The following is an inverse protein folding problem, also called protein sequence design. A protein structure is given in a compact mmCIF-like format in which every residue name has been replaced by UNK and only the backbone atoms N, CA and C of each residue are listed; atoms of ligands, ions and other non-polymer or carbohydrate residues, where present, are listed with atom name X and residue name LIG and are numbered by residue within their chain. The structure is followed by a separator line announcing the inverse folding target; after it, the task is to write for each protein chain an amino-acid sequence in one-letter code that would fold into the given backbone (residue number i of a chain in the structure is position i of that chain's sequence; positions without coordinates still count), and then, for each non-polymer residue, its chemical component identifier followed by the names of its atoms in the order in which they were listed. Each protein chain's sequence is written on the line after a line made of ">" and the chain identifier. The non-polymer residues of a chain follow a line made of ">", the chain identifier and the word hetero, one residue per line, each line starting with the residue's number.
data_IF_365800837241
#
_entry.id   IF_365800837241
#
_cell.length_a   1.000
_cell.length_b   1.000
_cell.length_c   1.000
_cell.angle_alpha   90.00
_cell.angle_beta   90.00
_cell.angle_gamma   90.00
#
_symmetry.space_group_name_H-M   'P 1'
#
loop_
_entity.id
_entity.type
_entity.pdbx_description
1 polymer ?
#
# COMPACT_ATOMS: atom_id res chain seq x y z
N UNK A 1 25.63 10.08 16.98
CA UNK A 1 25.24 10.47 17.92
C UNK A 1 23.60 10.55 18.29
N UNK A 2 22.86 10.48 19.09
CA UNK A 2 21.26 10.10 19.03
C UNK A 2 20.67 11.67 19.64
N UNK A 3 19.80 12.56 18.89
CA UNK A 3 19.72 13.91 19.37
C UNK A 3 18.96 13.51 20.29
N UNK A 4 18.39 14.82 21.12
CA UNK A 4 17.72 14.44 22.31
C UNK A 4 16.80 15.73 21.54
N UNK A 5 15.46 15.83 22.43
CA UNK A 5 14.22 16.52 22.49
C UNK A 5 14.87 17.69 23.15
N UNK A 6 15.95 18.45 23.50
CA UNK A 6 16.52 19.15 24.33
C UNK A 6 16.94 19.90 23.01
N UNK A 7 17.07 19.83 21.99
CA UNK A 7 17.35 20.26 20.67
C UNK A 7 16.42 21.35 19.48
N UNK A 8 15.12 21.06 20.13
CA UNK A 8 14.52 21.54 19.65
C UNK A 8 13.51 22.87 19.91
N UNK A 9 13.21 24.19 19.09
CA UNK A 9 12.48 25.23 19.92
C UNK A 9 11.37 25.26 18.92
N UNK A 10 11.04 25.93 19.32
CA UNK A 10 9.31 26.44 19.14
C UNK A 10 8.79 27.34 18.98
N UNK A 11 7.99 28.16 18.24
CA UNK A 11 7.61 29.62 18.34
C UNK A 11 5.44 29.25 17.69
N UNK A 12 5.38 29.86 17.87
CA UNK A 12 3.70 30.55 17.75
C UNK A 12 3.99 31.50 16.65
N UNK A 13 3.23 31.21 15.43
CA UNK A 13 3.20 32.05 14.25
C UNK A 13 2.05 32.13 14.10
N UNK A 14 1.85 33.73 13.59
CA UNK A 14 0.55 33.90 13.00
C UNK A 14 0.82 33.76 11.54
N UNK A 15 -0.23 32.83 10.78
CA UNK A 15 0.14 33.04 8.93
C UNK A 15 0.27 33.79 8.14
N UNK A 16 -0.05 35.36 8.71
CA UNK A 16 0.55 36.74 7.99
C UNK A 16 2.39 36.82 7.99
N UNK A 17 2.70 36.51 9.16
CA UNK A 17 4.26 36.47 9.82
C UNK A 17 4.95 35.69 8.92
N UNK A 18 4.11 34.32 8.72
CA UNK A 18 5.05 32.54 8.49
C UNK A 18 5.52 32.95 7.37
N UNK A 19 5.78 33.61 6.18
CA UNK A 19 5.93 34.22 4.55
C UNK A 19 7.47 34.42 4.98
N UNK A 20 7.75 35.76 5.97
CA UNK A 20 8.48 36.11 6.18
C UNK A 20 9.99 35.25 7.26
N UNK A 21 9.22 34.54 7.87
CA UNK A 21 9.85 33.65 9.14
C UNK A 21 10.36 32.31 7.68
N UNK A 22 9.82 32.14 6.75
CA UNK A 22 10.27 31.35 6.19
C UNK A 22 11.52 31.78 5.27
N UNK A 23 11.44 32.76 4.86
CA UNK A 23 12.60 33.65 4.19
C UNK A 23 13.79 34.31 4.93
N UNK A 24 13.30 33.58 6.04
CA UNK A 24 14.89 34.52 7.20
C UNK A 24 14.40 36.31 7.79
N UNK A 25 13.86 36.62 6.99
CA UNK A 25 13.49 38.07 7.33
C UNK A 25 12.88 38.31 8.75
N UNK A 26 12.30 37.40 9.45
CA UNK A 26 11.57 37.33 11.03
C UNK A 26 12.77 37.10 12.36
N UNK A 27 12.38 37.82 13.15
CA UNK A 27 13.31 37.27 14.72
C UNK A 27 12.47 36.10 15.21
N UNK A 28 11.58 35.36 14.99
CA UNK A 28 11.10 34.55 15.55
C UNK A 28 11.57 33.31 16.08
N UNK A 29 12.80 32.93 15.67
CA UNK A 29 13.98 32.04 15.55
C UNK A 29 14.16 32.31 16.99
N UNK A 30 15.10 33.81 17.03
CA UNK A 30 15.53 34.32 18.42
C UNK A 30 14.58 34.12 19.73
N UNK A 31 13.08 34.19 19.18
CA UNK A 31 11.79 33.73 20.64
C UNK A 31 11.32 32.93 20.20
N UNK A 32 12.41 31.72 19.66
CA UNK A 32 11.78 30.32 19.94
C UNK A 32 12.16 29.46 21.37
N UNK A 33 11.12 29.02 21.94
CA UNK A 33 11.47 28.36 23.41
C UNK A 33 11.68 27.24 23.24
N UNK A 34 12.04 26.19 24.09
CA UNK A 34 12.16 24.64 23.82
C UNK A 34 10.55 24.33 24.57
N UNK A 35 10.07 24.98 25.24
CA UNK A 35 8.61 24.90 25.79
C UNK A 35 7.09 24.39 24.80
N UNK A 36 7.23 23.58 24.00
CA UNK A 36 6.80 22.94 23.39
C UNK A 36 5.00 22.90 23.52
N UNK A 37 4.91 22.39 24.68
CA UNK A 37 3.62 21.27 25.15
C UNK A 37 2.47 22.85 25.21
N UNK A 38 3.04 23.63 25.90
CA UNK A 38 2.32 24.70 26.61
C UNK A 38 1.76 25.71 25.09
N UNK A 39 2.12 25.94 24.08
CA UNK A 39 1.99 26.03 22.96
C UNK A 39 0.56 25.53 21.69
N UNK A 40 0.71 24.52 22.21
CA UNK A 40 -0.30 23.03 21.06
C UNK A 40 -1.56 23.73 21.36
N UNK A 41 -2.41 24.24 22.46
CA UNK A 41 -3.72 24.19 22.63
C UNK A 41 -3.86 25.81 21.90
N UNK A 42 -2.42 26.76 21.65
CA UNK A 42 -3.09 27.90 20.75
C UNK A 42 -2.76 27.79 19.31
N UNK A 43 -2.82 26.62 18.83
CA UNK A 43 -2.45 26.16 17.64
C UNK A 43 -3.94 26.88 17.05
N UNK A 44 -4.11 27.58 15.75
CA UNK A 44 -5.58 27.72 15.03
C UNK A 44 -5.10 27.65 13.53
N UNK A 45 -6.47 28.01 12.81
CA UNK A 45 -6.45 28.31 11.41
C UNK A 45 -5.61 29.37 11.53
N UNK A 46 -5.15 30.79 12.46
CA UNK A 46 -4.77 31.84 11.81
C UNK A 46 -2.87 31.50 12.64
N UNK A 47 -2.84 30.49 13.64
CA UNK A 47 -1.86 30.40 14.30
C UNK A 47 -0.86 28.62 13.98
N UNK A 48 0.34 28.82 13.81
CA UNK A 48 1.00 27.66 13.38
C UNK A 48 1.82 27.59 14.55
N UNK A 49 2.48 26.27 14.65
CA UNK A 49 3.27 26.43 15.65
C UNK A 49 4.76 25.68 14.53
N UNK A 50 5.85 26.13 14.64
CA UNK A 50 6.96 26.47 13.94
C UNK A 50 8.00 25.68 14.65
N UNK A 51 8.42 24.58 14.53
CA UNK A 51 9.75 23.52 15.02
C UNK A 51 11.00 24.08 14.64
N UNK A 52 11.89 24.15 14.58
CA UNK A 52 13.18 24.58 14.26
C UNK A 52 14.46 23.49 15.50
N UNK A 53 15.33 23.25 14.84
CA UNK A 53 16.66 22.44 15.39
C UNK A 53 17.29 23.61 15.88
N UNK A 54 18.25 23.14 17.01
CA UNK A 54 19.14 24.57 17.56
C UNK A 54 20.19 25.03 16.50
N UNK A 55 20.78 23.66 15.53
CA UNK A 55 21.62 24.07 14.34
C UNK A 55 21.28 24.41 13.14
N UNK A 56 19.35 24.17 12.72
CA UNK A 56 19.15 24.85 11.77
C UNK A 56 18.65 26.83 11.28
N UNK A 57 19.22 27.06 10.84
CA UNK A 57 18.74 28.61 10.38
C UNK A 57 17.24 28.56 10.10
N UNK A 58 16.12 27.52 9.37
CA UNK A 58 15.05 27.30 9.08
C UNK A 58 14.12 26.06 10.14
N UNK A 59 12.71 26.82 9.85
CA UNK A 59 12.09 25.35 10.92
C UNK A 59 12.01 24.24 10.21
N UNK A 60 11.99 23.11 10.98
CA UNK A 60 12.66 21.93 10.12
C UNK A 60 10.96 21.54 9.89
N UNK A 61 10.06 21.81 10.99
CA UNK A 61 8.59 21.11 10.67
C UNK A 61 7.89 22.35 11.30
N UNK A 62 5.79 22.63 10.68
CA UNK A 62 5.17 23.10 10.20
C UNK A 62 3.72 22.17 10.94
N UNK A 63 3.63 22.43 12.28
CA UNK A 63 2.47 22.54 12.46
C UNK A 63 1.11 22.84 12.70
N UNK A 64 0.27 22.03 11.68
CA UNK A 64 -1.06 22.82 11.58
C UNK A 64 -2.39 21.56 11.67
N UNK A 65 -3.65 22.36 12.06
CA UNK A 65 -4.94 21.72 12.19
C UNK A 65 -5.39 20.72 10.72
N UNK A 66 -5.40 20.15 10.97
CA UNK A 66 -5.89 18.90 10.04
C UNK A 66 -6.97 19.62 8.99
N UNK A 67 -7.94 20.57 9.23
CA UNK A 67 -8.90 21.41 8.87
C UNK A 67 -8.44 22.72 7.91
N UNK A 68 -7.06 23.28 8.38
CA UNK A 68 -6.19 24.07 8.15
C UNK A 68 -5.60 23.85 7.10
N UNK A 69 -5.04 23.23 6.90
CA UNK A 69 -4.46 22.65 5.97
C UNK A 69 -4.31 22.87 4.36
N UNK A 70 -4.95 22.61 4.00
CA UNK A 70 -5.54 22.84 2.90
C UNK A 70 -5.70 24.25 2.25
N UNK A 71 -6.19 25.05 3.10
CA UNK A 71 -6.00 26.78 3.38
C UNK A 71 -4.63 27.59 3.23
N UNK A 72 -3.57 26.34 4.25
CA UNK A 72 -2.32 27.31 4.28
C UNK A 72 -1.80 26.43 3.09
N UNK A 73 -1.61 25.62 2.40
CA UNK A 73 -1.57 25.11 1.25
C UNK A 73 -1.85 25.88 -0.14
N UNK A 74 -3.12 26.10 0.03
CA UNK A 74 -3.98 27.06 -0.86
C UNK A 74 -3.26 28.62 -1.13
N UNK A 75 -3.25 28.80 0.28
CA UNK A 75 -2.34 30.52 0.20
C UNK A 75 -1.06 30.80 0.15
N UNK A 76 -0.25 29.74 0.42
CA UNK A 76 1.36 29.20 0.34
C UNK A 76 1.25 29.45 -1.20
N UNK A 77 0.15 28.59 -2.44
CA UNK A 77 0.35 28.54 -3.10
C UNK A 77 0.72 29.60 -4.51
N UNK A 78 -0.90 30.63 -3.86
CA UNK A 78 -1.29 31.47 -4.92
C UNK A 78 -0.36 32.78 -4.39
N UNK A 79 0.05 32.92 -3.24
CA UNK A 79 0.75 34.20 -3.03
C UNK A 79 2.13 34.05 -2.68
N UNK A 80 2.69 32.98 -1.96
CA UNK A 80 4.10 32.45 -2.28
C UNK A 80 4.84 31.49 -2.65
N UNK A 81 4.30 31.78 -4.33
CA UNK A 81 4.74 30.64 -5.05
C UNK A 81 6.35 30.63 -4.84
N UNK A 82 7.30 31.03 -4.64
CA UNK A 82 8.57 31.32 -4.25
C UNK A 82 8.76 30.23 -3.41
N UNK A 83 7.96 30.11 -2.25
CA UNK A 83 8.62 28.95 -1.09
C UNK A 83 7.88 27.61 -1.42
N UNK A 84 6.68 27.51 -2.79
CA UNK A 84 6.22 26.09 -2.42
C UNK A 84 7.40 25.56 -3.75
N UNK A 85 7.90 23.76 -3.62
CA UNK A 85 6.68 23.27 -2.37
C UNK A 85 7.44 23.08 -1.00
N UNK A 86 6.83 23.86 -0.17
CA UNK A 86 6.87 23.42 1.29
C UNK A 86 7.75 22.66 1.91
N UNK A 87 7.23 21.17 1.12
CA UNK A 87 7.79 20.12 1.96
C UNK A 87 8.82 19.57 1.16
N UNK A 88 9.86 20.34 0.28
CA UNK A 88 10.78 20.37 -0.12
C UNK A 88 12.29 20.87 0.89
N UNK A 89 11.37 21.85 1.78
CA UNK A 89 12.07 22.70 3.23
C UNK A 89 11.91 21.99 4.56
N UNK A 90 10.75 22.00 4.87
CA UNK A 90 10.34 21.00 6.10
C UNK A 90 8.53 20.45 6.07
N UNK A 91 8.66 19.59 7.08
CA UNK A 91 7.83 18.60 7.51
C UNK A 91 5.99 19.22 7.89
N UNK A 92 5.37 19.02 7.06
CA UNK A 92 3.58 19.84 7.24
C UNK A 92 3.20 18.39 7.96
N UNK A 93 3.09 18.75 9.09
CA UNK A 93 2.90 17.72 10.26
C UNK A 93 1.18 18.59 11.02
N UNK A 94 0.33 17.28 11.24
CA UNK A 94 -1.12 17.45 11.80
C UNK A 94 -0.78 17.92 13.30
N UNK A 95 -1.27 18.91 13.89
CA UNK A 95 -1.13 18.57 15.33
C UNK A 95 -1.86 17.29 16.16
N UNK A 96 -2.36 16.18 15.53
CA UNK A 96 -2.49 15.00 16.34
C UNK A 96 -0.97 14.46 15.88
N UNK A 97 -0.68 14.30 14.65
CA UNK A 97 0.58 13.77 14.22
C UNK A 97 1.61 14.16 15.47
N UNK A 98 1.87 15.60 15.68
CA UNK A 98 2.95 16.16 16.44
C UNK A 98 2.41 15.73 17.99
N UNK A 99 1.49 15.41 18.44
CA UNK A 99 1.22 15.48 19.66
C UNK A 99 1.77 13.74 19.82
N UNK A 100 1.79 12.75 18.93
CA UNK A 100 2.40 11.84 19.02
C UNK A 100 4.15 11.94 19.10
N UNK A 101 4.61 12.42 18.13
CA UNK A 101 5.91 12.70 18.14
C UNK A 101 6.57 13.16 19.09
N UNK A 102 6.12 14.52 19.80
CA UNK A 102 6.67 15.48 21.06
C UNK A 102 7.31 14.16 22.01
N UNK A 103 6.10 12.97 22.10
CA UNK A 103 6.26 11.96 23.04
C UNK A 103 7.59 11.03 22.62
N UNK A 104 7.96 10.56 21.52
CA UNK A 104 8.69 9.52 20.46
C UNK A 104 9.86 10.61 19.31
N UNK A 105 10.32 11.31 19.84
CA UNK A 105 11.51 11.78 19.62
C UNK A 105 12.11 10.98 18.08
N UNK A 106 12.08 9.70 18.20
CA UNK A 106 12.66 8.59 16.88
C UNK A 106 11.29 7.57 17.47
N UNK A 107 10.99 7.56 15.73
CA UNK A 107 9.74 6.41 15.45
C UNK A 107 10.68 5.52 14.87
N UNK A 108 10.64 4.36 15.43
CA UNK A 108 11.14 2.73 15.41
C UNK A 108 10.15 1.91 14.84
N UNK A 109 10.23 1.48 13.35
CA UNK A 109 9.36 1.04 12.59
C UNK A 109 9.30 -0.32 12.65
N UNK A 110 8.06 -0.37 12.80
CA UNK A 110 7.38 -2.07 13.33
C UNK A 110 6.63 -2.55 12.71
N UNK A 111 6.80 -3.78 11.84
CA UNK A 111 5.80 -4.61 10.78
C UNK A 111 5.40 -5.88 11.90
N UNK A 112 5.48 -6.27 13.16
CA UNK A 112 4.91 -6.90 14.41
C UNK A 112 5.81 -8.03 13.88
N UNK A 113 6.80 -8.45 13.32
CA UNK A 113 7.30 -9.89 12.49
C UNK A 113 7.04 -10.63 11.28
N UNK A 114 6.35 -9.24 10.47
CA UNK A 114 5.83 -9.46 9.15
C UNK A 114 6.80 -8.97 8.10
N UNK A 115 8.28 -8.52 8.13
CA UNK A 115 8.97 -8.07 7.77
C UNK A 115 9.32 -8.42 6.56
N UNK A 116 9.86 -9.94 7.10
CA UNK A 116 10.03 -10.50 5.14
C UNK A 116 8.74 -10.99 4.69
N UNK A 117 7.70 -10.92 4.84
CA UNK A 117 6.62 -11.21 3.90
C UNK A 117 6.31 -9.61 3.18
N UNK A 118 6.60 -8.64 3.84
CA UNK A 118 6.26 -7.48 2.59
C UNK A 118 7.62 -7.33 2.16
N UNK A 119 8.77 -7.41 2.52
CA UNK A 119 9.66 -7.23 1.79
C UNK A 119 9.38 -8.59 0.50
N UNK A 120 9.32 -9.69 0.76
CA UNK A 120 8.56 -10.51 -0.60
C UNK A 120 7.57 -9.94 -1.08
N UNK A 121 7.01 -9.45 -0.92
CA UNK A 121 5.81 -8.55 -1.59
C UNK A 121 6.27 -7.13 -2.58
N UNK A 122 7.29 -6.89 -2.01
CA UNK A 122 7.71 -5.25 -2.34
C UNK A 122 8.81 -5.68 -3.54
N UNK A 123 9.32 -6.92 -3.56
CA UNK A 123 10.13 -7.42 -4.57
C UNK A 123 9.28 -7.89 -5.56
N UNK A 124 8.28 -8.86 -5.54
CA UNK A 124 7.09 -9.40 -6.65
C UNK A 124 6.76 -8.42 -7.40
N UNK A 125 6.18 -7.34 -6.69
CA UNK A 125 5.60 -5.96 -7.36
C UNK A 125 6.70 -5.07 -8.12
N UNK A 126 8.12 -5.76 -7.91
CA UNK A 126 9.30 -4.82 -8.74
C UNK A 126 9.36 -5.41 -9.99
N UNK A 127 9.07 -7.08 -9.56
CA UNK A 127 9.28 -7.72 -10.85
C UNK A 127 8.56 -8.00 -11.86
N UNK A 128 6.81 -8.27 -11.20
CA UNK A 128 5.96 -7.89 -11.85
C UNK A 128 5.91 -6.49 -12.72
N UNK A 129 5.64 -5.45 -12.30
CA UNK A 129 5.98 -3.93 -12.46
C UNK A 129 6.97 -4.02 -13.73
N UNK A 130 8.01 -4.21 -13.61
CA UNK A 130 9.34 -4.08 -14.49
C UNK A 130 9.46 -5.29 -15.59
N UNK A 131 8.42 -6.36 -15.12
CA UNK A 131 8.95 -8.02 -16.19
C UNK A 131 10.36 -8.28 -15.86
N UNK A 132 10.37 -8.21 -14.49
CA UNK A 132 12.65 -8.22 -14.61
C UNK A 132 12.65 -9.35 -13.70
N UNK A 133 13.64 -10.30 -13.98
CA UNK A 133 14.34 -10.76 -12.94
C UNK A 133 14.45 -10.46 -11.65
N UNK A 134 14.63 -10.89 -10.45
CA UNK A 134 15.17 -10.20 -9.47
C UNK A 134 16.67 -10.00 -9.15
N UNK A 135 17.49 -10.85 -9.84
CA UNK A 135 18.71 -9.85 -9.95
C UNK A 135 18.86 -9.33 -10.88
N UNK A 136 18.30 -8.53 -11.51
CA UNK A 136 18.30 -7.44 -11.80
C UNK A 136 17.41 -6.00 -12.01
N UNK A 137 17.09 -6.18 -10.68
CA UNK A 137 16.36 -5.28 -9.95
C UNK A 137 16.99 -4.11 -8.99
N UNK A 138 16.84 -3.07 -9.36
CA UNK A 138 17.65 -1.73 -8.28
C UNK A 138 16.53 -2.02 -6.95
N UNK A 139 17.33 -1.33 -6.34
CA UNK A 139 16.67 -0.89 -5.06
C UNK A 139 15.81 0.33 -5.34
N UNK A 140 15.61 1.22 -6.42
CA UNK A 140 15.08 2.37 -6.97
C UNK A 140 13.73 1.77 -7.26
N UNK A 141 13.74 0.84 -7.42
CA UNK A 141 12.41 -0.25 -8.53
C UNK A 141 12.04 -0.81 -7.20
N UNK A 142 12.24 -1.37 -6.20
CA UNK A 142 11.60 -1.50 -5.34
C UNK A 142 11.04 -0.78 -4.26
N UNK A 143 11.91 0.53 -3.99
CA UNK A 143 10.92 2.15 -3.46
C UNK A 143 10.20 2.67 -3.88
N UNK A 144 10.15 2.17 -5.22
CA UNK A 144 8.76 3.14 -5.89
C UNK A 144 7.68 2.45 -6.26
N UNK A 145 7.29 1.33 -5.46
CA UNK A 145 6.61 0.45 -5.38
C UNK A 145 5.26 0.80 -4.40
N UNK A 146 4.06 0.26 -5.00
CA UNK A 146 2.81 0.48 -3.89
C UNK A 146 2.79 -0.24 -2.77
N UNK A 147 3.26 -1.61 -2.60
CA UNK A 147 3.76 -2.34 -0.89
C UNK A 147 4.27 -1.73 -0.24
N UNK A 148 5.80 -0.83 -1.10
CA UNK A 148 6.83 -0.35 -0.23
C UNK A 148 6.46 0.78 0.78
N UNK A 149 5.08 1.42 -0.19
CA UNK A 149 4.98 2.91 0.20
C UNK A 149 3.71 2.33 1.25
N UNK A 150 2.91 1.51 1.56
CA UNK A 150 1.78 0.79 2.25
C UNK A 150 2.60 0.47 3.75
N UNK A 151 3.93 -0.83 3.62
CA UNK A 151 4.16 -1.44 4.21
C UNK A 151 5.26 -0.40 4.98
N UNK A 152 5.61 0.90 4.65
CA UNK A 152 6.81 1.97 5.48
C UNK A 152 5.90 2.70 6.05
N UNK A 153 4.36 2.95 5.53
CA UNK A 153 3.17 3.78 6.18
C UNK A 153 2.56 2.65 7.82
N UNK A 154 2.95 1.19 7.37
CA UNK A 154 2.60 0.51 8.14
C UNK A 154 3.28 0.61 10.00
N UNK A 155 4.42 0.53 8.74
CA UNK A 155 5.34 0.05 10.15
C UNK A 155 5.81 1.39 10.42
N UNK A 156 5.33 2.69 10.10
CA UNK A 156 5.72 3.80 10.99
C UNK A 156 4.36 4.22 11.77
N UNK A 157 3.45 3.69 11.55
CA UNK A 157 2.23 4.33 11.94
C UNK A 157 1.24 3.50 11.74
N UNK A 158 1.40 2.35 11.97
CA UNK A 158 0.34 1.27 12.26
C UNK A 158 -0.35 0.97 10.59
N UNK A 159 -1.19 -0.51 11.06
CA UNK A 159 -1.92 -0.99 10.32
C UNK A 159 -3.42 -0.01 9.53
N UNK A 160 -4.16 0.87 10.22
CA UNK A 160 -5.00 1.51 10.09
C UNK A 160 -4.55 2.70 9.19
N UNK A 161 -3.44 2.98 9.56
CA UNK A 161 -2.99 4.07 8.74
C UNK A 161 -2.85 3.99 7.22
N UNK A 162 -2.10 3.04 6.75
CA UNK A 162 -1.71 2.32 6.21
C UNK A 162 -2.46 2.58 4.36
N UNK A 163 -3.35 2.00 4.76
CA UNK A 163 -4.29 2.35 3.22
C UNK A 163 -4.54 3.77 2.77
N UNK A 164 -4.57 4.81 4.13
CA UNK A 164 -4.76 6.44 3.66
C UNK A 164 -3.37 6.81 2.60
N UNK A 165 -2.51 5.44 2.38
CA UNK A 165 -1.06 5.91 1.66
C UNK A 165 -1.46 5.59 0.44
N UNK A 166 -2.01 4.29 0.14
CA UNK A 166 -2.71 3.91 -1.01
C UNK A 166 -3.50 5.03 -1.72
N UNK A 167 -4.42 5.59 -1.16
CA UNK A 167 -5.07 6.67 -1.67
C UNK A 167 -4.28 8.21 -2.32
N UNK A 168 -3.41 8.64 -1.33
CA UNK A 168 -2.51 9.08 -1.57
C UNK A 168 -1.68 8.93 -2.69
N UNK A 169 -0.89 7.67 -2.93
CA UNK A 169 0.10 7.44 -3.77
C UNK A 169 -0.98 7.75 -5.65
N UNK A 170 -2.33 6.90 -5.13
CA UNK A 170 -2.90 6.82 -6.37
C UNK A 170 -2.93 8.30 -7.01
N UNK A 171 -3.53 9.29 -6.07
CA UNK A 171 -4.02 10.49 -6.21
C UNK A 171 -2.45 11.37 -6.97
N UNK A 172 -1.57 10.91 -6.45
CA UNK A 172 -0.42 12.05 -6.80
C UNK A 172 0.21 11.13 -7.97
N UNK A 173 -0.07 9.93 -8.36
CA UNK A 173 0.52 9.08 -9.71
C UNK A 173 -0.87 9.87 -10.78
N UNK A 174 -2.00 9.69 -10.39
CA UNK A 174 -3.04 10.62 -11.31
C UNK A 174 -2.61 11.80 -11.73
N UNK A 175 -1.74 12.55 -10.72
CA UNK A 175 -1.35 14.00 -10.78
C UNK A 175 -0.75 13.79 -11.78
N UNK A 176 0.63 13.36 -11.67
CA UNK A 176 1.97 13.35 -12.38
C UNK A 176 1.87 12.82 -13.54
N UNK A 177 1.32 11.44 -13.52
CA UNK A 177 1.09 10.64 -14.69
C UNK A 177 -0.08 10.25 -15.21
N UNK A 178 -1.07 11.18 -16.08
CA UNK A 178 -2.51 11.22 -16.63
C UNK A 178 -2.20 9.98 -17.45
N UNK A 179 -1.47 9.61 -18.26
CA UNK A 179 -2.17 8.72 -19.10
C UNK A 179 -2.10 7.35 -18.64
N UNK A 180 -1.16 7.08 -17.63
CA UNK A 180 -1.48 5.49 -17.13
C UNK A 180 -2.84 5.55 -16.45
N UNK A 181 -3.73 6.52 -16.44
CA UNK A 181 -4.94 5.99 -15.78
C UNK A 181 -5.75 4.66 -15.88
N UNK A 182 -5.29 3.97 -17.16
CA UNK A 182 -6.12 2.71 -17.49
C UNK A 182 -5.49 1.41 -16.85
N UNK A 183 -4.48 1.40 -16.62
CA UNK A 183 -3.68 0.34 -15.92
C UNK A 183 -4.27 -0.11 -14.24
N UNK A 184 -5.59 0.31 -14.14
CA UNK A 184 -6.03 -0.13 -13.10
C UNK A 184 -6.68 -1.65 -12.93
N UNK A 185 -5.97 -2.38 -12.14
CA UNK A 185 -6.21 -2.95 -11.02
C UNK A 185 -5.00 -4.04 -11.38
N UNK A 186 -3.88 -3.69 -10.45
CA UNK A 186 -2.88 -4.56 -9.93
C UNK A 186 -3.82 -5.20 -8.39
N UNK A 187 -3.87 -6.31 -8.31
CA UNK A 187 -4.49 -7.42 -7.11
C UNK A 187 -3.64 -6.62 -5.84
N UNK A 188 -4.61 -5.51 -5.00
CA UNK A 188 -4.21 -5.20 -4.02
C UNK A 188 -4.27 -6.68 -3.02
N UNK A 189 -4.60 -7.66 -2.92
CA UNK A 189 -4.67 -8.39 -2.39
C UNK A 189 -4.02 -8.66 -1.08
N UNK A 190 -2.76 -9.20 -1.46
CA UNK A 190 -1.91 -9.38 -0.98
C UNK A 190 -1.29 -8.49 0.55
N UNK A 191 -1.18 -6.86 -0.29
CA UNK A 191 -1.58 -5.77 1.06
C UNK A 191 -2.70 -6.16 1.87
N UNK A 192 -3.71 -6.19 1.46
CA UNK A 192 -5.10 -6.15 2.27
C UNK A 192 -4.43 -7.37 3.57
N UNK A 193 -4.09 -8.46 2.94
CA UNK A 193 -3.56 -9.96 3.77
C UNK A 193 -2.89 -9.23 4.85
N UNK A 194 -1.72 -8.73 4.30
CA UNK A 194 -0.54 -8.56 4.80
C UNK A 194 -1.05 -7.60 6.31
N UNK A 195 -2.44 -6.74 5.66
CA UNK A 195 -2.52 -5.72 7.18
C UNK A 195 -3.31 -6.22 7.90
N UNK A 196 -4.04 -7.30 7.62
CA UNK A 196 -5.12 -7.93 8.46
C UNK A 196 -4.37 -8.65 8.79
N UNK A 197 -3.37 -9.31 8.99
CA UNK A 197 -2.17 -10.04 9.91
C UNK A 197 -1.59 -8.88 10.90
N UNK A 198 -1.70 -7.65 11.02
CA UNK A 198 -1.43 -6.91 11.28
C UNK A 198 -1.90 -6.24 13.14
N UNK A 199 -1.57 -5.86 14.24
CA UNK A 199 -2.60 -5.87 15.44
C UNK A 199 -3.12 -4.31 14.54
N UNK A 200 -4.50 -4.66 14.97
CA UNK A 200 -5.26 -3.02 15.11
C UNK A 200 -5.46 -2.91 13.56
N UNK A 201 -5.37 -4.10 12.26
CA UNK A 201 -5.33 -3.97 10.69
C UNK A 201 -7.50 -3.95 10.54
N UNK A 202 -7.12 -3.91 9.43
CA UNK A 202 -8.52 -4.09 8.46
C UNK A 202 -8.66 -5.54 8.55
N UNK A 203 -10.66 -5.69 8.81
CA UNK A 203 -10.68 -6.82 8.86
C UNK A 203 -11.20 -7.09 7.29
N UNK A 204 -11.05 -8.53 7.14
CA UNK A 204 -10.79 -9.54 6.00
C UNK A 204 -12.09 -8.82 5.48
N UNK A 205 -12.07 -8.32 4.05
CA UNK A 205 -13.55 -7.46 2.87
C UNK A 205 -14.18 -8.67 2.12
N UNK A 206 -13.91 -10.03 2.35
CA UNK A 206 -14.49 -11.35 1.75
C UNK A 206 -14.25 -12.29 2.21
N UNK A 207 -15.13 -13.23 2.21
CA UNK A 207 -14.69 -14.85 2.71
C UNK A 207 -13.04 -15.75 2.31
N UNK A 208 -12.73 -15.60 1.23
CA UNK A 208 -12.13 -15.73 0.85
C UNK A 208 -10.82 -15.17 1.12
N UNK A 209 -10.60 -14.19 1.46
CA UNK A 209 -9.58 -13.16 1.85
C UNK A 209 -9.49 -13.75 3.41
N UNK A 210 -10.56 -13.93 3.73
CA UNK A 210 -10.63 -14.64 5.49
C UNK A 210 -9.87 -15.65 5.57
N UNK A 211 -10.14 -16.54 4.93
CA UNK A 211 -9.00 -18.34 4.34
C UNK A 211 -7.93 -18.00 4.64
N UNK A 212 -7.22 -16.95 3.36
CA UNK A 212 -6.30 -16.81 3.13
C UNK A 212 -5.45 -15.73 4.23
N UNK A 213 -5.69 -15.23 4.76
CA UNK A 213 -5.77 -14.92 5.75
C UNK A 213 -5.61 -15.11 7.15
N UNK A 214 -6.10 -16.34 7.45
CA UNK A 214 -5.84 -17.50 8.64
C UNK A 214 -5.01 -18.64 8.24
N UNK A 215 -4.23 -18.98 6.70
CA UNK A 215 -3.39 -19.53 6.24
C UNK A 215 -2.28 -18.59 6.84
N UNK A 216 -2.13 -17.53 5.78
CA UNK A 216 -1.27 -16.81 6.47
C UNK A 216 -0.64 -16.48 7.97
N UNK A 217 -1.70 -16.34 8.78
CA UNK A 217 -1.71 -16.54 10.11
C UNK A 217 -0.96 -17.40 10.68
N UNK A 218 -1.37 -19.06 9.91
CA UNK A 218 -0.97 -19.96 10.46
C UNK A 218 0.85 -20.35 9.93
N UNK A 219 1.29 -19.95 8.93
CA UNK A 219 2.77 -19.45 8.23
C UNK A 219 3.41 -18.73 9.77
N UNK A 220 2.92 -17.32 10.13
CA UNK A 220 3.51 -16.42 10.85
C UNK A 220 3.96 -17.00 11.68
N UNK A 221 3.25 -17.93 12.22
CA UNK A 221 3.62 -18.57 14.05
C UNK A 221 4.10 -19.58 13.92
N UNK A 222 4.37 -20.27 12.78
CA UNK A 222 4.94 -21.71 12.87
C UNK A 222 5.57 -22.35 13.23
N UNK A 223 7.00 -20.82 13.91
CA UNK A 223 7.88 -21.50 14.79
C UNK A 223 9.05 -22.07 14.13
N UNK A 224 9.11 -23.01 12.84
CA UNK A 224 9.19 -24.13 12.47
C UNK A 224 10.60 -23.72 11.22
N UNK A 225 11.73 -24.23 10.78
CA UNK A 225 12.11 -24.39 9.70
C UNK A 225 11.61 -24.45 8.31
N UNK A 226 10.47 -24.80 8.66
CA UNK A 226 9.43 -24.79 7.26
C UNK A 226 7.87 -24.63 7.41
N UNK A 227 7.41 -23.13 7.80
CA UNK A 227 6.26 -22.81 7.68
C UNK A 227 5.34 -23.94 7.33
N UNK A 228 4.18 -23.94 8.11
CA UNK A 228 3.05 -25.15 7.30
C UNK A 228 1.75 -24.05 7.60
N UNK A 229 0.81 -24.40 6.89
CA UNK A 229 -0.46 -23.76 7.07
C UNK A 229 -1.05 -25.53 7.70
N UNK A 230 -1.87 -24.84 8.71
CA UNK A 230 -2.70 -25.59 10.11
C UNK A 230 -3.35 -26.35 9.06
N UNK A 231 -4.06 -27.27 9.93
CA UNK A 231 -4.98 -28.17 8.87
C UNK A 231 -6.70 -27.80 9.20
N UNK A 232 -6.83 -26.88 9.77
CA UNK A 232 -8.41 -26.13 9.53
C UNK A 232 -8.29 -25.21 8.62
N UNK A 233 -7.12 -23.80 8.67
CA UNK A 233 -7.40 -23.78 7.28
C UNK A 233 -6.98 -24.66 5.61
N UNK A 234 -6.48 -25.54 6.01
CA UNK A 234 -6.34 -26.64 4.68
C UNK A 234 -7.75 -27.16 4.48
N UNK A 235 -8.87 -27.09 5.50
CA UNK A 235 -10.10 -27.51 5.64
C UNK A 235 -10.68 -26.45 4.67
N UNK A 236 -10.45 -25.39 5.30
CA UNK A 236 -11.52 -24.12 4.22
C UNK A 236 -10.78 -23.97 2.94
N UNK A 237 -9.95 -24.28 2.70
CA UNK A 237 -9.57 -24.50 1.18
C UNK A 237 -10.28 -25.45 0.34
N UNK A 238 -9.91 -26.61 1.32
CA UNK A 238 -10.36 -28.35 0.16
C UNK A 238 -11.33 -27.83 0.55
N UNK A 239 -12.65 -27.43 1.35
CA UNK A 239 -14.23 -26.77 0.98
C UNK A 239 -14.35 -25.59 -0.31
N UNK A 240 -13.42 -24.96 -0.58
CA UNK A 240 -13.43 -24.05 -1.50
C UNK A 240 -13.02 -24.81 -2.92
N UNK A 241 -12.20 -25.49 -2.66
CA UNK A 241 -11.97 -26.31 -4.09
C UNK A 241 -11.38 -27.94 -3.19
N UNK A 242 -11.88 -28.75 -3.77
CA UNK A 242 -11.09 -29.95 -3.93
C UNK A 242 -10.02 -30.45 -4.10
N UNK A 243 -9.21 -29.85 -5.30
CA UNK A 243 -8.22 -30.16 -5.89
C UNK A 243 -6.97 -29.42 -4.92
N UNK A 244 -7.43 -29.04 -3.68
CA UNK A 244 -6.69 -28.53 -2.44
C UNK A 244 -6.51 -29.61 -1.51
N UNK A 245 -6.80 -30.41 -1.55
CA UNK A 245 -6.78 -31.92 -0.87
C UNK A 245 -5.39 -32.25 -0.66
N UNK A 246 -4.71 -31.87 -1.81
CA UNK A 246 -3.13 -32.36 -1.84
C UNK A 246 -2.20 -31.54 -1.47
N UNK A 247 -2.42 -29.85 -0.73
CA UNK A 247 -1.97 -28.95 -0.10
C UNK A 247 -1.61 -29.39 1.34
N UNK A 248 -2.26 -29.95 1.92
CA UNK A 248 -2.20 -30.80 3.18
C UNK A 248 -0.71 -31.61 3.06
N UNK A 249 -0.57 -32.47 2.22
CA UNK A 249 0.86 -33.23 2.07
C UNK A 249 1.72 -32.50 1.11
N UNK A 250 2.34 -31.37 0.52
CA UNK A 250 2.95 -30.63 0.17
C UNK A 250 4.26 -30.93 0.40
N UNK A 251 4.47 -30.81 1.67
CA UNK A 251 6.27 -31.39 2.10
C UNK A 251 6.84 -32.74 2.26
N UNK A 252 5.32 -33.68 2.13
CA UNK A 252 6.38 -34.90 1.54
C UNK A 252 6.12 -35.11 0.55
N UNK A 253 5.79 -34.18 -0.49
CA UNK A 253 5.23 -34.54 -2.04
C UNK A 253 6.98 -34.13 -2.99
N UNK A 254 7.65 -34.75 -3.53
CA UNK A 254 8.59 -34.57 -4.09
C UNK A 254 8.57 -33.86 -5.05
N UNK A 255 9.03 -32.38 -5.64
CA UNK A 255 9.51 -31.46 -6.78
C UNK A 255 8.50 -31.42 -7.98
N UNK A 256 8.59 -32.27 -8.37
CA UNK A 256 8.03 -32.98 -9.78
C UNK A 256 6.64 -33.03 -9.56
N UNK A 257 5.93 -33.56 -8.56
CA UNK A 257 5.16 -33.87 -7.98
C UNK A 257 3.84 -32.89 -7.45
N UNK A 258 5.47 -32.09 -6.91
CA UNK A 258 4.48 -30.12 -6.31
C UNK A 258 4.57 -29.44 -7.67
N UNK A 259 4.99 -29.41 -9.01
CA UNK A 259 5.15 -29.27 -10.40
C UNK A 259 3.67 -29.69 -11.24
N UNK A 260 3.78 -30.95 -11.18
CA UNK A 260 2.34 -31.30 -11.38
C UNK A 260 1.16 -31.01 -10.56
N UNK A 261 0.65 -30.83 -9.78
CA UNK A 261 -0.10 -30.19 -9.06
C UNK A 261 -0.32 -28.98 -9.11
N UNK A 262 0.74 -27.78 -9.19
CA UNK A 262 0.74 -26.46 -10.07
C UNK A 262 0.09 -26.70 -10.84
N UNK A 263 0.19 -27.06 -12.14
CA UNK A 263 -0.13 -26.84 -13.31
C UNK A 263 -1.30 -27.45 -13.39
N UNK A 264 -2.18 -28.54 -12.94
CA UNK A 264 -3.23 -28.93 -12.56
C UNK A 264 -4.04 -27.85 -12.08
N UNK A 265 -3.79 -26.89 -10.76
CA UNK A 265 -4.06 -25.56 -10.14
C UNK A 265 -4.11 -24.49 -10.93
N UNK A 266 -3.27 -24.28 -12.34
CA UNK A 266 -3.44 -23.48 -13.14
C UNK A 266 -4.34 -23.67 -14.00
N UNK A 267 -4.65 -24.81 -14.28
CA UNK A 267 -5.19 -25.24 -15.09
C UNK A 267 -6.92 -25.28 -15.05
N UNK A 268 -7.04 -25.54 -14.08
CA UNK A 268 -8.19 -25.24 -12.85
C UNK A 268 -8.69 -24.12 -12.77
N UNK A 269 -7.99 -22.90 -12.89
CA UNK A 269 -7.74 -21.69 -12.48
C UNK A 269 -8.97 -21.11 -13.60
N UNK A 270 -8.19 -21.15 -15.37
CA UNK A 270 -8.75 -20.90 -16.38
C UNK A 270 -10.39 -20.57 -16.56
N UNK A 271 -11.10 -21.86 -15.39
CA UNK A 271 -12.30 -21.59 -15.36
C UNK A 271 -13.10 -21.31 -13.88
N UNK A 272 -12.01 -20.90 -13.07
CA UNK A 272 -13.08 -20.70 -11.80
C UNK A 272 -13.71 -19.61 -12.08
N UNK A 273 -14.63 -19.61 -11.35
CA UNK A 273 -15.83 -18.58 -11.41
C UNK A 273 -14.87 -16.97 -10.40
N UNK A 274 -15.47 -16.23 -11.16
CA UNK A 274 -15.14 -15.03 -10.39
C UNK A 274 -15.31 -14.19 -8.75
N UNK A 275 -13.86 -14.25 -8.49
CA UNK A 275 -13.81 -14.26 -6.56
C UNK A 275 -13.26 -15.40 -5.98
N UNK A 276 -13.21 -16.37 -6.88
CA UNK A 276 -11.79 -17.77 -6.83
C UNK A 276 -10.97 -17.63 -7.15
N UNK A 277 -10.53 -17.09 -8.03
CA UNK A 277 -9.33 -16.61 -8.26
C UNK A 277 -8.18 -16.32 -7.63
N UNK A 278 -8.51 -15.95 -6.53
CA UNK A 278 -7.82 -15.79 -4.75
C UNK A 278 -7.05 -16.47 -4.79
N UNK A 279 -8.17 -17.75 -4.25
CA UNK A 279 -7.73 -19.08 -3.38
C UNK A 279 -6.49 -19.53 -4.51
N UNK A 280 -6.84 -19.41 -5.83
CA UNK A 280 -5.75 -20.16 -6.85
C UNK A 280 -4.61 -19.61 -6.65
N UNK A 281 -4.95 -18.14 -7.02
CA UNK A 281 -3.44 -17.71 -7.10
C UNK A 281 -2.47 -17.66 -5.73
N UNK A 282 -2.70 -17.97 -4.14
CA UNK A 282 -2.55 -18.10 -3.42
C UNK A 282 -1.56 -18.94 -3.07
N UNK A 283 -2.59 -20.43 -2.99
CA UNK A 283 -1.97 -21.52 -3.31
C UNK A 283 -1.33 -22.11 -4.05
N UNK A 284 -1.55 -21.63 -5.35
CA UNK A 284 -0.59 -21.35 -6.61
C UNK A 284 1.06 -20.60 -6.11
N UNK A 285 0.69 -19.77 -5.77
CA UNK A 285 1.93 -19.13 -4.91
C UNK A 285 3.01 -19.80 -3.94
N UNK A 286 1.78 -20.41 -2.99
CA UNK A 286 2.18 -21.29 -2.06
C UNK A 286 2.89 -22.53 -2.39
N UNK A 287 2.55 -23.50 -3.20
CA UNK A 287 3.06 -24.19 -3.97
C UNK A 287 4.41 -23.50 -4.66
N UNK A 288 4.37 -23.07 -5.28
CA UNK A 288 6.12 -22.42 -5.77
C UNK A 288 6.98 -22.33 -5.09
N UNK A 289 6.69 -21.80 -3.51
CA UNK A 289 7.67 -21.57 -2.69
C UNK A 289 7.99 -22.62 -1.96
N UNK A 290 7.04 -23.80 -2.08
CA UNK A 290 7.38 -24.96 -1.67
C UNK A 290 8.26 -26.07 -2.82
N UNK A 291 8.47 -25.60 -4.08
CA UNK A 291 9.32 -26.36 -4.94
C UNK A 291 10.81 -26.69 -4.81
N UNK A 292 11.59 -25.63 -4.86
CA UNK A 292 13.11 -25.80 -4.28
C UNK A 292 13.18 -24.63 -3.35
N UNK A 293 12.63 -23.61 -3.16
CA UNK A 293 13.33 -22.43 -2.32
C UNK A 293 13.80 -21.20 -2.70
N UNK A 294 14.29 -21.97 -4.58
CA UNK A 294 15.32 -20.71 -4.97
C UNK A 294 14.48 -19.76 -6.17
N UNK A 295 15.46 -18.77 -5.92
CA UNK A 295 14.28 -17.86 -6.95
C UNK A 295 14.15 -17.67 -8.33
N UNK A 296 15.07 -19.27 -8.99
CA UNK A 296 14.74 -20.17 -9.59
C UNK A 296 13.36 -20.06 -10.20
N UNK A 297 12.75 -20.11 -8.86
CA UNK A 297 11.00 -21.04 -8.90
C UNK A 297 10.06 -19.61 -8.92
N UNK A 298 10.45 -18.33 -9.11
CA UNK A 298 9.57 -17.68 -9.00
C UNK A 298 9.15 -17.32 -10.64
N UNK A 299 10.27 -17.88 -11.65
CA UNK A 299 9.81 -17.76 -13.28
C UNK A 299 8.42 -19.07 -13.32
N UNK A 300 7.88 -19.80 -12.43
CA UNK A 300 6.93 -20.58 -12.49
C UNK A 300 5.47 -19.69 -12.50
N UNK A 301 5.56 -17.97 -11.81
CA UNK A 301 4.38 -17.54 -12.04
C UNK A 301 4.16 -17.26 -13.72
N UNK A 302 4.83 -17.31 -14.15
CA UNK A 302 4.69 -16.85 -15.24
C UNK A 302 4.03 -17.59 -15.96
N UNK A 303 3.35 -18.67 -16.35
CA UNK A 303 2.44 -19.61 -16.64
C UNK A 303 1.04 -18.87 -16.04
N UNK A 304 1.07 -17.94 -15.43
CA UNK A 304 -0.59 -17.52 -14.80
C UNK A 304 -1.03 -16.57 -15.56
N UNK A 305 -2.38 -15.96 -15.93
CA UNK A 305 -2.88 -14.82 -15.88
C UNK A 305 -2.61 -13.84 -14.89
N UNK A 306 -2.38 -13.90 -13.57
CA UNK A 306 -2.63 -13.05 -12.65
C UNK A 306 -1.01 -13.60 -12.15
N UNK A 307 -0.32 -13.49 -13.16
CA UNK A 307 1.30 -13.28 -12.76
C UNK A 307 1.93 -12.80 -11.41
N UNK A 308 1.41 -11.21 -11.42
CA UNK A 308 1.80 -10.39 -10.60
C UNK A 308 1.58 -11.14 -9.03
N UNK A 309 0.28 -11.34 -9.22
CA UNK A 309 -0.68 -11.60 -7.85
C UNK A 309 -0.19 -13.29 -7.42
N UNK A 310 0.38 -14.40 -8.22
CA UNK A 310 1.12 -15.33 -7.91
C UNK A 310 2.48 -15.40 -7.49
N UNK A 311 3.03 -14.11 -8.32
CA UNK A 311 4.37 -14.05 -7.49
C UNK A 311 4.60 -13.30 -6.22
N UNK A 312 3.46 -12.60 -5.89
CA UNK A 312 3.11 -12.04 -4.10
C UNK A 312 2.82 -12.65 -3.68
N UNK A 313 2.35 -13.98 -4.05
CA UNK A 313 1.71 -15.07 -2.67
C UNK A 313 3.06 -16.00 -2.41
N UNK A 314 3.74 -16.36 -3.79
CA UNK A 314 5.19 -16.86 -3.74
C UNK A 314 6.03 -16.46 -3.02
N UNK A 315 6.21 -14.83 -2.99
CA UNK A 315 6.93 -14.44 -1.71
C UNK A 315 6.79 -14.25 -0.44
N UNK A 316 5.49 -14.10 -0.31
CA UNK A 316 4.47 -14.04 0.72
C UNK A 316 4.74 -15.32 2.04
N UNK A 317 4.30 -16.15 1.37
CA UNK A 317 4.28 -17.75 1.66
C UNK A 317 5.94 -18.17 2.03
N UNK A 318 6.65 -17.91 1.32
CA UNK A 318 8.25 -17.83 1.51
C UNK A 318 9.05 -17.20 2.91
N UNK A 319 8.20 -16.50 2.61
CA UNK A 319 9.20 -15.28 3.99
C UNK A 319 8.44 -15.32 4.86
N UNK A 320 7.13 -15.93 5.38
CA UNK A 320 6.04 -15.95 6.81
C UNK A 320 6.61 -16.83 7.54
N UNK A 321 6.75 -16.50 8.60
CA UNK A 321 7.61 -17.12 9.42
C UNK A 321 9.22 -17.17 9.57
N UNK A 322 9.61 -17.05 8.95
CA UNK A 322 11.13 -16.84 8.85
C UNK A 322 11.71 -15.90 9.38
N UNK A 323 12.78 -16.09 10.54
CA UNK A 323 13.30 -14.97 11.16
C UNK A 323 14.33 -13.91 10.32
N UNK A 324 15.33 -15.21 9.25
CA UNK A 324 16.46 -14.53 9.18
C UNK A 324 17.15 -14.65 7.72
N UNK A 325 15.81 -14.04 7.18
CA UNK A 325 15.96 -14.65 5.64
C UNK A 325 16.86 -13.15 4.69
N UNK A 326 16.87 -12.10 5.66
CA UNK A 326 17.22 -10.52 4.90
C UNK A 326 18.93 -10.90 4.73
N UNK A 327 19.61 -11.28 5.22
CA UNK A 327 21.07 -11.05 5.05
C UNK A 327 21.78 -11.57 4.20
N UNK A 328 21.00 -12.69 3.40
CA UNK A 328 21.40 -13.27 1.94
C UNK A 328 19.99 -13.22 1.25
N UNK A 329 19.16 -12.95 1.21
CA UNK A 329 18.20 -12.74 0.45
C UNK A 329 18.13 -11.88 -1.24
N UNK A 330 18.50 -12.29 -2.37
CA UNK A 330 17.64 -11.65 -3.47
C UNK A 330 19.01 -10.79 -3.92
N UNK A 331 20.69 -12.16 -3.75
CA UNK A 331 21.73 -11.55 -4.02
C UNK A 331 22.21 -10.33 -3.02
N UNK A 332 21.43 -10.15 -1.88
CA UNK A 332 21.21 -8.49 -0.82
C UNK A 332 20.77 -7.54 -0.83
N UNK A 333 19.69 -7.72 -1.94
CA UNK A 333 18.26 -6.58 -2.38
C UNK A 333 17.52 -6.63 -0.99
N UNK A 334 17.31 -7.74 -0.58
CA UNK A 334 16.36 -8.19 0.77
C UNK A 334 16.80 -7.04 1.33
N UNK A 335 18.35 -7.00 1.70
CA UNK A 335 18.84 -6.33 2.90
C UNK A 335 18.85 -4.84 2.71
N UNK A 336 19.06 -4.20 1.09
CA UNK A 336 19.03 -3.09 1.11
C UNK A 336 17.63 -2.60 1.55
N UNK A 337 16.55 -3.10 0.88
CA UNK A 337 15.05 -2.84 1.16
C UNK A 337 14.71 -2.87 2.67
N UNK A 338 14.86 -4.17 3.48
CA UNK A 338 15.12 -3.47 5.00
C UNK A 338 15.60 -2.82 6.24
N UNK A 339 16.74 -2.29 5.12
CA UNK A 339 17.74 -1.50 6.03
C UNK A 339 16.06 0.22 5.53
N UNK A 340 15.96 0.30 4.32
CA UNK A 340 15.32 1.37 3.89
C UNK A 340 13.24 1.36 5.05
N UNK A 341 13.13 0.05 4.54
CA UNK A 341 12.07 0.16 5.26
C UNK A 341 11.37 -0.22 6.66
N UNK A 342 12.56 -0.05 7.32
CA UNK A 342 12.80 -0.26 8.95
C UNK A 342 14.17 0.99 9.17
N UNK A 343 14.27 1.72 8.20
CA UNK A 343 14.83 3.29 9.15
C UNK A 343 13.95 3.72 9.48
N UNK A 344 14.69 4.36 10.77
CA UNK A 344 14.02 5.05 12.10
C UNK A 344 13.51 6.48 11.44
N UNK A 345 11.99 6.90 11.87
CA UNK A 345 11.78 8.43 11.30
C UNK A 345 12.38 9.62 12.42
N UNK A 346 12.55 10.45 12.45
CA UNK A 346 12.37 11.79 12.91
C UNK A 346 12.21 13.12 12.82
N UNK A 347 11.82 13.74 13.26
CA UNK A 347 11.18 14.96 13.14
C UNK A 347 12.40 15.75 13.27
N UNK A 348 13.25 15.72 13.43
CA UNK A 348 14.81 16.57 13.60
C UNK A 348 15.70 16.28 12.63
N UNK A 349 15.40 15.43 11.70
CA UNK A 349 15.79 15.42 10.08
C UNK A 349 15.17 16.35 9.22
N UNK A 350 15.99 16.78 8.30
CA UNK A 350 14.90 17.37 7.09
C UNK A 350 13.94 16.58 6.21
N UNK A 351 12.78 16.93 5.19
CA UNK A 351 12.63 15.86 4.58
C UNK A 351 13.40 15.86 3.12
N UNK A 352 13.38 14.35 3.24
CA UNK A 352 13.93 13.79 1.53
C UNK A 352 13.32 14.01 0.65
N UNK A 353 11.85 14.43 0.49
CA UNK A 353 10.79 14.95 -0.56
C UNK A 353 11.35 16.32 -1.48
N UNK A 354 10.83 16.14 -2.72
CA UNK A 354 10.52 17.14 -3.40
C UNK A 354 9.43 17.82 -3.62
N UNK A 355 8.20 16.84 -2.91
CA UNK A 355 6.87 17.26 -2.78
C UNK A 355 5.91 16.19 -2.07
N UNK A 356 4.97 16.97 -0.99
CA UNK A 356 4.10 16.03 -0.68
C UNK A 356 2.96 16.08 -1.29
N UNK A 357 2.41 14.63 -1.19
CA UNK A 357 0.57 14.10 -1.95
C UNK A 357 0.04 15.29 -1.93
N UNK A 358 -0.02 16.22 -0.28
CA UNK A 358 -0.63 17.12 -0.25
C UNK A 358 -0.66 18.62 -0.93
N UNK A 359 0.67 18.93 -1.10
CA UNK A 359 1.31 20.01 -1.65
C UNK A 359 0.68 19.54 -3.46
N UNK A 360 0.83 18.79 -3.82
CA UNK A 360 0.69 18.57 -5.43
C UNK A 360 -0.96 18.18 -5.72
N UNK A 361 -1.96 18.38 -4.69
CA UNK A 361 -3.09 18.77 -5.34
C UNK A 361 -3.13 20.18 -5.51
N UNK A 362 -2.67 21.18 -4.98
CA UNK A 362 -2.49 22.58 -5.37
C UNK A 362 -1.84 22.89 -6.20
N UNK A 363 -0.20 22.37 -6.63
CA UNK A 363 0.50 22.74 -7.23
C UNK A 363 0.22 21.90 -8.89
N UNK A 364 -1.35 22.63 -9.75
CA UNK A 364 -1.63 21.96 -10.78
C UNK A 364 -0.18 21.74 -11.60
N UNK A 365 -0.30 19.65 -12.21
CA UNK A 365 0.54 19.86 -13.20
C UNK A 365 0.08 20.80 -14.70
N UNK A 366 1.20 21.20 -15.38
CA UNK A 366 0.73 21.98 -16.64
C UNK A 366 1.63 21.12 -17.68
N UNK A 367 0.41 20.25 -18.34
CA UNK A 367 1.04 19.81 -19.52
C UNK A 367 2.07 18.45 -19.26
N UNK A 368 1.79 18.09 -18.29
CA UNK A 368 2.57 17.21 -17.96
C UNK A 368 3.42 17.21 -17.16
N UNK A 369 4.21 18.53 -16.95
CA UNK A 369 5.33 18.98 -16.61
C UNK A 369 4.74 19.52 -14.83
N UNK A 370 5.79 19.46 -13.43
CA UNK A 370 5.48 19.75 -12.13
C UNK A 370 5.48 21.15 -12.51
N UNK A 371 5.29 22.19 -12.09
CA UNK A 371 5.32 23.38 -11.33
C UNK A 371 6.33 23.80 -10.55
N UNK A 372 7.07 22.96 -10.17
CA UNK A 372 7.99 22.66 -8.95
C UNK A 372 9.67 22.07 -9.75
N UNK A 373 10.16 22.31 -8.87
CA UNK A 373 11.86 21.54 -9.11
C UNK A 373 11.77 20.13 -8.56
N UNK A 374 12.07 19.48 -9.43
CA UNK A 374 12.57 18.19 -8.69
C UNK A 374 14.18 17.78 -8.39
N UNK A 375 14.54 17.00 -7.73
CA UNK A 375 15.85 16.64 -7.19
C UNK A 375 16.48 15.60 -8.71
N UNK A 376 15.52 15.17 -8.94
CA UNK A 376 15.39 14.34 -10.59
C UNK A 376 15.15 14.84 -11.86
N UNK A 377 15.57 14.72 -12.71
CA UNK A 377 14.63 15.18 -14.50
C UNK A 377 13.57 14.28 -14.28
N UNK A 378 13.84 13.20 -14.16
CA UNK A 378 13.08 11.98 -14.70
C UNK A 378 11.85 11.10 -13.45
N UNK A 379 12.39 11.68 -12.13
CA UNK A 379 11.36 11.52 -11.01
C UNK A 379 11.30 12.32 -10.26
N UNK A 380 10.13 12.66 -9.61
CA UNK A 380 9.55 13.24 -8.49
C UNK A 380 9.41 12.22 -6.81
N UNK A 381 10.12 12.43 -5.90
CA UNK A 381 10.39 12.01 -4.34
C UNK A 381 8.99 12.56 -3.66
N UNK A 382 8.02 11.97 -3.62
CA UNK A 382 6.69 12.53 -2.85
C UNK A 382 6.66 11.77 -1.64
N UNK A 383 6.16 12.86 -0.72
CA UNK A 383 6.07 12.73 0.68
C UNK A 383 4.74 12.25 0.78
N UNK A 384 4.20 11.09 0.78
CA UNK A 384 3.05 11.18 1.66
C UNK A 384 2.56 10.65 2.70
N UNK A 385 3.31 10.76 3.86
CA UNK A 385 3.42 11.18 5.13
C UNK A 385 5.13 11.07 5.76
N UNK A 386 5.18 11.89 6.50
CA UNK A 386 6.58 12.57 6.87
C UNK A 386 7.03 11.20 6.83
N UNK A 387 8.41 10.70 6.97
CA UNK A 387 9.09 9.62 6.76
C UNK A 387 8.76 8.18 5.79
N UNK A 388 7.68 8.73 4.65
CA UNK A 388 7.10 7.96 3.93
C UNK A 388 7.56 8.48 2.48
N UNK A 389 8.22 8.43 1.61
CA UNK A 389 8.60 8.77 0.76
C UNK A 389 8.63 7.87 -0.34
N UNK A 390 8.14 8.11 -1.33
CA UNK A 390 7.71 7.26 -2.48
C UNK A 390 8.19 7.99 -3.86
N UNK A 391 9.32 7.64 -4.78
CA UNK A 391 9.61 7.90 -6.14
C UNK A 391 8.70 7.69 -7.28
N UNK A 392 8.46 8.53 -8.17
CA UNK A 392 7.22 8.57 -9.39
C UNK A 392 8.12 8.95 -10.41
N UNK A 393 7.79 7.82 -11.39
CA UNK A 393 8.38 8.54 -12.81
C UNK A 393 7.55 9.70 -13.47
N UNK A 394 8.47 10.56 -14.10
CA UNK A 394 7.41 11.76 -14.32
C UNK A 394 8.22 11.37 -15.71
N UNK A 395 6.87 11.28 -16.69
CA UNK A 395 6.95 10.72 -18.42
C UNK A 395 7.52 11.28 -18.72
N UNK A 396 8.46 10.55 -19.72
CA UNK A 396 9.55 11.31 -20.98
C UNK A 396 8.99 12.21 -21.36
N UNK A 397 9.23 13.03 -21.12
CA UNK A 397 9.01 14.60 -22.16
C UNK A 397 9.67 14.71 -23.03
N UNK A 398 10.60 14.21 -23.35
CA UNK A 398 11.90 14.87 -23.88
C UNK A 398 12.37 13.87 -25.24
N UNK A 399 11.63 12.55 -24.79
CA UNK A 399 12.66 11.24 -25.91
C UNK A 399 11.60 12.18 -27.37
N UNK A 400 12.50 12.26 -28.39
CA UNK A 400 12.25 11.82 -29.70
C UNK A 400 11.80 10.60 -29.93
N UNK A 401 10.39 10.12 -30.39
CA UNK A 401 9.82 8.51 -30.97
C UNK A 401 11.11 7.97 -31.76
N UNK A 402 11.99 8.02 -31.37
CA UNK A 402 13.37 6.48 -31.78
C UNK A 402 12.42 5.01 -31.45
N UNK A 403 11.97 4.78 -32.69
CA UNK A 403 11.97 3.65 -33.04
C UNK A 403 12.39 2.66 -32.67
N UNK A 404 12.64 2.40 -31.56
CA UNK A 404 12.84 1.28 -30.15
C UNK A 404 11.46 0.39 -30.33
N UNK A 405 11.59 -0.75 -31.61
CA UNK A 405 10.28 -1.80 -31.92
C UNK A 405 10.63 -2.33 -30.88
N UNK A 406 10.48 -2.40 -30.01
CA UNK A 406 9.87 -3.27 -28.84
C UNK A 406 9.06 -4.60 -29.82
N UNK A 407 9.71 -5.91 -29.43
CA UNK A 407 8.98 -6.90 -30.00
C UNK A 407 7.47 -7.21 -29.57
N UNK A 408 6.70 -7.52 -30.20
CA UNK A 408 5.36 -7.21 -29.95
C UNK A 408 4.98 -8.02 -28.84
N UNK A 409 5.10 -7.30 -27.67
CA UNK A 409 3.93 -7.64 -26.71
C UNK A 409 3.19 -8.44 -27.41
N UNK A 410 2.91 -9.32 -27.36
CA UNK A 410 1.15 -10.04 -27.60
C UNK A 410 0.06 -8.59 -26.96
N UNK A 411 -0.44 -7.92 -27.56
CA UNK A 411 -1.49 -6.94 -27.19
C UNK A 411 -2.41 -8.17 -26.54
N UNK A 412 -2.33 -8.74 -25.86
CA UNK A 412 -3.51 -9.31 -24.65
C UNK A 412 -4.34 -8.30 -24.31
N UNK A 413 -5.48 -8.20 -25.86
CA UNK A 413 -7.07 -7.22 -25.98
C UNK A 413 -7.41 -7.00 -24.22
N UNK A 414 -6.78 -5.48 -24.45
CA UNK A 414 -7.65 -5.18 -23.18
C UNK A 414 -9.42 -5.42 -23.56
N UNK A 415 -9.93 -6.33 -23.46
CA UNK A 415 -11.37 -6.93 -22.95
C UNK A 415 -11.87 -5.22 -22.38
N UNK A 416 -12.32 -4.49 -23.32
CA UNK A 416 -13.72 -3.67 -22.66
C UNK A 416 -14.28 -5.02 -21.96
N UNK A 417 -14.58 -4.73 -20.92
CA UNK A 417 -15.52 -5.89 -19.79
C UNK A 417 -17.27 -5.97 -20.09
N UNK A 418 -17.44 -6.17 -21.57
CA UNK A 418 -18.11 -7.22 -22.26
C UNK A 418 -18.71 -8.39 -21.29
N UNK A 419 -19.44 -8.53 -20.46
CA UNK A 419 -19.35 -9.79 -19.57
C UNK A 419 -19.92 -10.74 -20.83
N UNK A 420 -18.89 -11.56 -21.61
CA UNK A 420 -19.31 -12.18 -22.40
C UNK A 420 -19.39 -13.96 -21.52
N UNK A 421 -20.61 -13.89 -20.76
CA UNK A 421 -20.79 -14.97 -20.11
C UNK A 421 -21.57 -15.76 -20.89
N UNK A 422 -21.01 -17.36 -21.10
CA UNK A 422 -21.40 -18.07 -21.58
C UNK A 422 -22.69 -18.82 -21.29
N UNK A 423 -23.48 -19.11 -21.95
CA UNK A 423 -24.61 -19.72 -21.33
C UNK A 423 -24.34 -21.11 -19.60
N UNK A 424 -23.77 -21.48 -20.42
CA UNK A 424 -23.46 -22.39 -19.06
C UNK A 424 -22.83 -21.46 -17.93
N UNK A 425 -22.43 -20.92 -17.67
CA UNK A 425 -22.05 -19.31 -16.85
C UNK A 425 -22.99 -19.06 -15.97
N UNK A 426 -23.84 -18.40 -17.18
CA UNK A 426 -25.18 -17.56 -16.50
C UNK A 426 -26.44 -18.52 -15.96
N UNK A 427 -26.42 -20.22 -16.64
CA UNK A 427 -27.46 -21.11 -15.83
C UNK A 427 -26.55 -21.35 -14.51
N UNK A 428 -25.21 -21.86 -14.38
CA UNK A 428 -24.99 -21.59 -13.14
C UNK A 428 -24.83 -20.97 -11.97
N UNK A 429 -24.45 -19.10 -13.21
CA UNK A 429 -24.72 -18.41 -11.56
C UNK A 429 -26.30 -18.15 -11.21
N UNK A 430 -26.98 -18.55 -11.98
CA UNK A 430 -28.89 -18.51 -11.88
C UNK A 430 -28.77 -19.80 -10.82
N UNK A 431 -28.47 -20.76 -10.91
CA UNK A 431 -28.59 -22.45 -10.01
C UNK A 431 -27.81 -21.78 -8.50
N UNK A 432 -27.21 -21.22 -8.34
CA UNK A 432 -26.05 -20.37 -6.91
C UNK A 432 -26.99 -19.76 -6.88
N UNK A 433 -27.87 -18.55 -7.78
CA UNK A 433 -28.18 -17.46 -6.44
C UNK A 433 -30.07 -17.22 -6.52
N UNK A 434 -30.75 -18.61 -7.33
CA UNK A 434 -31.95 -18.22 -6.96
C UNK A 434 -32.24 -18.75 -5.64
N UNK A 435 -32.00 -20.02 -5.38
CA UNK A 435 -32.24 -19.97 -3.64
C UNK A 435 -31.90 -18.71 -2.71
N UNK A 436 -30.68 -18.08 -3.03
CA UNK A 436 -30.75 -17.11 -1.70
C UNK A 436 -31.74 -15.89 -2.27
N UNK A 437 -32.53 -15.67 -3.74
CA UNK A 437 -32.89 -14.89 -4.33
C UNK A 437 -34.47 -15.30 -3.73
N UNK A 438 -34.87 -16.47 -3.87
CA UNK A 438 -36.50 -16.71 -3.42
C UNK A 438 -35.60 -17.09 -1.89
N UNK A 439 -35.22 -17.13 -0.91
CA UNK A 439 -35.30 -16.94 0.74
C UNK A 439 -35.61 -15.05 0.59
N UNK A 440 -35.18 -14.87 0.10
CA UNK A 440 -35.34 -12.97 0.02
C UNK A 440 -36.61 -12.70 -0.16
N UNK A 441 -37.48 -12.93 -1.55
CA UNK A 441 -38.71 -12.78 -1.90
C UNK A 441 -39.49 -13.28 -1.05
N UNK A 442 -39.45 -14.55 -0.90
CA UNK A 442 -40.14 -15.32 0.06
C UNK A 442 -40.42 -14.17 1.90
N UNK A 443 -39.51 -13.49 2.11
CA UNK A 443 -39.70 -12.76 2.87
C UNK A 443 -39.97 -10.87 3.07
N UNK A 444 -39.98 -10.67 1.55
CA UNK A 444 -40.42 -9.44 1.25
C UNK A 444 -42.00 -9.16 0.84
N UNK A 445 -42.39 -10.30 0.52
CA UNK A 445 -44.23 -10.32 0.23
C UNK A 445 -44.74 -10.44 1.24
N UNK A 446 -45.52 -9.14 1.64
CA UNK A 446 -46.15 -8.80 2.90
C UNK A 446 -47.74 -9.66 3.03
N UNK A 447 -47.90 -10.46 3.72
CA UNK A 447 -48.77 -11.68 3.79
C UNK A 447 -50.40 -10.81 3.37
N UNK A 448 -50.80 -10.75 2.35
CA UNK A 448 -51.65 -10.36 1.70
C UNK A 448 -53.53 -10.41 2.83
N UNK A 449 -53.05 -9.08 3.48
CA UNK A 449 -54.41 -9.12 4.43
C UNK A 449 -55.69 -9.62 3.99
N UNK A 450 -55.93 -10.52 4.35
CA UNK A 450 -57.64 -10.97 4.00
C UNK A 450 -58.40 -9.89 4.41
N UNK A 451 -58.54 -8.97 3.84
CA UNK A 451 -60.08 -8.01 4.04
C UNK A 451 -61.01 -8.86 4.57
N UNK A 452 -61.55 -8.65 5.75
CA UNK A 452 -62.58 -9.28 6.58
C UNK A 452 -63.86 -8.16 6.14
N UNK A 453 -64.35 -8.44 5.19
CA UNK A 453 -66.03 -7.87 5.16
C UNK A 453 -66.80 -7.77 6.33
N UNK A 454 -66.50 -6.40 7.32
CA UNK A 454 -67.34 -6.23 8.55
C UNK A 454 -68.73 -5.76 7.71
N UNK A 455 -69.95 -6.47 8.89
CA UNK A 455 -71.28 -6.65 8.17
C UNK A 455 -71.99 -5.28 9.17
N UNK A 456 -72.24 -4.82 8.55
CA UNK A 456 -72.99 -3.70 9.32
C UNK A 456 -74.06 -3.92 9.92
N UNK A 457 -74.29 -4.14 11.19
CA UNK A 457 -75.60 -4.48 12.09
C UNK A 457 -76.65 -3.12 12.00
N UNK A 458 -77.52 -2.86 11.47
CA UNK A 458 -78.36 -1.48 11.94
C UNK A 458 -79.59 -2.04 12.50
N UNK A 459 -80.12 -0.96 13.38
CA UNK A 459 -80.62 -1.03 14.85
C UNK A 459 -81.19 -1.45 15.66
#
# INVERSE_FOLDING_TARGET
>A
MMMSNKDLSFALVEREELAQVLRGESDVRDRATPAAFAMRHEISSKSHLLVWHEQSPRPIAIVVPPQSRDDLLAWLVTFHSDLAPLTSWCYLVSTEDFTRYHQEVLRFPSLNGLETGWLGAIIAEAMASSNRDVDTLSLSTCLATDTFAVARTAALYGAKNALSSLERLEAAKQALQPKHVGERSRSRLPIEVLLSLMPGGPAPSSRNISIIVDACKSLAVSGDDAPTINNLAIRELVQASPLFDQVAGIEKMPAENRIRLLRKIRDASLGAFPGDNELYNFVSGYIISRVGGAERDFRLADDFRDRGEVLAWTAISGGLGVETFWTNAFGGLGRLLAKELLRPFSLCEFPDADISGDELRHLGVRAGRPSFRTSSRNAAVIALRPGVNVTIALGEVDRPPTRISSPPLKESAQSQLTFDLNQSQIEMLVERLLPLLESRLATSLPKSGRYSKGSKSQK
#
